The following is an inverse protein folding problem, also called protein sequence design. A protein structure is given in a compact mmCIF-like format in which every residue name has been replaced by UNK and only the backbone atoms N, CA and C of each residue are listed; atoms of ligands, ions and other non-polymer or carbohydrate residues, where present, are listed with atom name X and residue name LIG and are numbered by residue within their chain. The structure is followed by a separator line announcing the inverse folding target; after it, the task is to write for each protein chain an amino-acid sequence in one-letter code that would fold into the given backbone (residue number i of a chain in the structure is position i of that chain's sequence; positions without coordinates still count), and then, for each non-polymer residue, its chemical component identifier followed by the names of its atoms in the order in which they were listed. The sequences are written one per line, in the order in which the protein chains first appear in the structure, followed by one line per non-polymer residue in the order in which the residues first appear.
data_IF_297412234083
#
_entry.id   IF_297412234083
#
_cell.length_a   1.000
_cell.length_b   1.000
_cell.length_c   1.000
_cell.angle_alpha   90.00
_cell.angle_beta   90.00
_cell.angle_gamma   90.00
#
_symmetry.space_group_name_H-M   'P 1'
#
loop_
_entity.id
_entity.type
_entity.pdbx_description
1 polymer ?
#
# COMPACT_ATOMS: atom_id res chain seq x y z
N UNK A 1 -25.43 8.13 -6.38
CA UNK A 1 -24.39 8.00 -5.93
C UNK A 1 -23.27 6.47 -6.75
N UNK A 2 -22.26 7.29 -7.03
CA UNK A 2 -21.05 5.84 -7.78
C UNK A 2 -20.71 5.13 -6.36
N UNK A 3 -20.64 3.99 -6.57
CA UNK A 3 -20.44 3.11 -5.34
C UNK A 3 -18.54 3.11 -5.19
N UNK A 4 -18.01 3.74 -6.33
CA UNK A 4 -16.34 4.17 -6.39
C UNK A 4 -16.31 5.28 -5.39
N UNK A 5 -17.48 6.40 -5.96
CA UNK A 5 -17.23 8.06 -5.40
C UNK A 5 -17.21 7.23 -3.88
N UNK A 6 -17.97 6.51 -3.21
CA UNK A 6 -18.38 6.16 -1.72
C UNK A 6 -16.88 5.59 -1.08
N UNK A 7 -16.29 5.32 -1.94
CA UNK A 7 -15.00 4.34 -1.64
C UNK A 7 -13.81 5.31 -1.27
N UNK A 8 -13.79 6.25 -2.72
CA UNK A 8 -12.79 7.34 -3.14
C UNK A 8 -13.14 8.49 -1.89
N UNK A 9 -13.94 8.62 -1.28
CA UNK A 9 -14.56 9.47 -0.40
C UNK A 9 -13.92 9.34 1.28
N UNK A 10 -14.27 7.48 1.01
CA UNK A 10 -13.20 7.08 2.83
C UNK A 10 -11.37 7.12 2.88
N UNK A 11 -11.06 6.97 1.44
CA UNK A 11 -10.05 6.98 0.96
C UNK A 11 -9.71 8.71 1.39
N UNK A 12 -10.32 9.39 0.58
CA UNK A 12 -10.02 11.05 0.63
C UNK A 12 -9.71 11.78 2.01
N UNK A 13 -10.05 10.95 2.97
CA UNK A 13 -9.69 11.14 4.55
C UNK A 13 -8.47 10.46 4.87
N UNK A 14 -8.16 10.02 4.18
CA UNK A 14 -6.81 9.08 4.56
C UNK A 14 -5.40 9.23 3.20
N UNK A 15 -5.98 9.84 2.42
CA UNK A 15 -5.07 10.22 1.31
C UNK A 15 -3.44 10.05 1.85
N UNK A 16 -2.68 9.01 1.39
CA UNK A 16 -1.53 9.06 1.74
C UNK A 16 -0.82 10.28 1.49
N UNK A 17 -0.69 10.60 -0.15
CA UNK A 17 0.00 12.22 -0.37
C UNK A 17 0.01 12.88 0.55
N UNK A 18 -0.99 13.25 1.24
CA UNK A 18 -1.56 14.32 2.41
C UNK A 18 -0.79 13.84 3.56
N UNK A 19 0.04 12.60 3.55
CA UNK A 19 0.26 12.22 4.89
C UNK A 19 1.68 12.84 5.28
N UNK A 20 2.35 13.52 5.80
CA UNK A 20 3.69 13.94 6.20
C UNK A 20 4.72 13.59 5.95
N UNK A 21 4.71 12.02 5.96
CA UNK A 21 5.41 11.56 5.24
C UNK A 21 5.92 11.24 3.99
N UNK A 22 4.76 11.38 3.15
CA UNK A 22 4.80 11.70 1.31
C UNK A 22 4.89 13.31 1.00
N UNK A 23 4.72 14.10 1.83
CA UNK A 23 5.19 15.77 1.85
C UNK A 23 6.97 15.96 1.40
N UNK A 24 7.38 14.97 2.90
CA UNK A 24 8.45 14.74 3.32
C UNK A 24 9.79 14.27 2.09
N UNK A 25 8.79 12.74 1.64
CA UNK A 25 9.80 12.23 0.72
C UNK A 25 9.53 13.56 -0.47
N UNK A 26 8.57 13.61 -0.73
CA UNK A 26 7.88 14.57 -1.97
C UNK A 26 9.41 15.77 -1.95
N UNK A 27 9.57 16.13 -0.79
CA UNK A 27 10.92 17.55 -0.35
C UNK A 27 12.46 17.32 -0.52
N UNK A 28 12.12 15.61 -1.03
CA UNK A 28 13.76 15.16 -0.07
C UNK A 28 14.14 15.32 1.13
N UNK A 29 12.97 15.53 2.38
CA UNK A 29 13.66 16.37 3.40
C UNK A 29 13.68 14.59 4.37
N UNK A 30 13.39 13.35 3.74
CA UNK A 30 13.05 12.65 5.06
C UNK A 30 14.91 12.05 4.62
N UNK A 31 15.55 11.70 5.92
CA UNK A 31 16.44 10.69 6.01
C UNK A 31 16.80 9.34 5.33
N UNK A 32 17.96 8.99 4.56
CA UNK A 32 18.10 7.64 4.22
C UNK A 32 17.76 6.15 4.76
N UNK A 33 17.72 6.78 6.26
CA UNK A 33 17.27 6.06 7.67
C UNK A 33 16.35 5.48 7.56
N UNK A 34 15.05 7.03 7.47
CA UNK A 34 13.57 6.60 7.13
C UNK A 34 13.01 5.75 6.05
N UNK A 35 13.67 5.97 4.87
CA UNK A 35 13.69 5.39 3.83
C UNK A 35 14.05 3.51 3.78
N UNK A 36 14.98 3.53 4.55
CA UNK A 36 15.46 2.19 4.81
C UNK A 36 14.07 1.34 6.12
N UNK A 37 14.12 2.02 6.85
CA UNK A 37 13.32 2.29 7.82
C UNK A 37 11.52 1.47 7.16
N UNK A 38 11.29 2.35 6.68
CA UNK A 38 9.83 2.32 5.33
C UNK A 38 10.46 0.59 4.72
N UNK A 39 11.14 0.62 3.64
CA UNK A 39 11.17 -0.34 2.77
C UNK A 39 11.81 -1.71 3.59
N UNK A 40 12.12 -1.73 5.11
CA UNK A 40 12.18 -2.88 5.54
C UNK A 40 10.91 -3.23 6.50
N UNK A 41 9.95 -2.24 7.07
CA UNK A 41 8.76 -2.60 7.82
C UNK A 41 7.74 -2.45 6.92
N UNK A 42 7.18 -1.69 5.87
CA UNK A 42 6.13 -1.80 4.93
C UNK A 42 6.17 -3.07 4.00
N UNK A 43 7.33 -3.00 3.74
CA UNK A 43 7.45 -4.88 2.68
C UNK A 43 7.15 -5.88 3.76
N UNK A 44 6.74 -5.89 5.00
CA UNK A 44 5.64 -7.10 5.87
C UNK A 44 4.35 -6.90 4.95
N UNK A 45 4.41 -5.86 5.00
CA UNK A 45 2.46 -5.40 4.40
C UNK A 45 2.67 -5.54 2.72
N UNK A 46 3.22 -5.28 2.19
CA UNK A 46 3.73 -5.52 0.96
C UNK A 46 3.31 -7.42 0.16
N UNK A 47 4.42 -7.56 1.23
CA UNK A 47 4.36 -9.45 1.59
C UNK A 47 2.90 -9.86 1.70
N UNK A 48 1.75 -9.38 2.08
CA UNK A 48 0.46 -9.61 2.52
C UNK A 48 -0.47 -9.36 2.03
N UNK A 49 -0.16 -8.88 0.42
CA UNK A 49 -0.91 -8.05 -0.61
C UNK A 49 -1.34 -9.51 -1.76
N UNK A 50 -0.50 -10.74 -1.72
CA UNK A 50 -1.03 -11.65 -2.59
C UNK A 50 -2.51 -12.22 -1.84
N UNK A 51 -2.17 -12.67 -0.77
CA UNK A 51 -3.22 -13.35 0.00
C UNK A 51 -4.79 -12.80 -0.04
N UNK A 52 -4.56 -11.20 -0.29
CA UNK A 52 -6.31 -10.83 -0.03
C UNK A 52 -6.37 -11.06 -2.01
N UNK A 53 -5.66 -10.80 -2.79
CA UNK A 53 -5.59 -11.06 -3.90
C UNK A 53 -6.14 -12.83 -4.14
N UNK A 54 -5.80 -13.85 -3.77
CA UNK A 54 -5.88 -15.39 -3.41
C UNK A 54 -6.83 -15.63 -2.94
N UNK A 55 -7.80 -14.59 -1.41
CA UNK A 55 -8.97 -14.77 -1.18
C UNK A 55 -10.19 -14.21 -2.51
N UNK A 56 -10.21 -13.64 -3.03
CA UNK A 56 -11.10 -13.23 -4.14
C UNK A 56 -10.78 -14.52 -5.28
N UNK A 57 -9.68 -15.49 -5.13
CA UNK A 57 -9.61 -16.64 -6.35
C UNK A 57 -9.67 -16.05 -7.60
N UNK A 58 -8.52 -14.36 -7.36
CA UNK A 58 -7.69 -13.90 -8.78
C UNK A 58 -6.09 -14.36 -8.59
N UNK A 59 -5.81 -15.64 -9.27
CA UNK A 59 -5.11 -16.32 -9.15
C UNK A 59 -3.68 -15.58 -9.84
N UNK A 60 -4.10 -14.92 -10.84
CA UNK A 60 -3.40 -14.14 -11.96
C UNK A 60 -2.72 -13.26 -11.16
N UNK A 61 -3.38 -12.17 -10.50
CA UNK A 61 -3.19 -11.20 -9.80
C UNK A 61 -2.07 -11.33 -8.82
N UNK A 62 -2.67 -12.15 -8.10
CA UNK A 62 -1.75 -12.89 -6.79
C UNK A 62 -0.50 -13.51 -7.38
N UNK A 63 -0.18 -14.12 -8.43
CA UNK A 63 0.99 -14.42 -8.93
C UNK A 63 1.80 -13.22 -9.16
N UNK A 64 0.94 -12.00 -9.94
CA UNK A 64 2.06 -10.36 -10.17
C UNK A 64 2.30 -9.86 -8.66
N UNK A 65 1.35 -10.09 -7.97
CA UNK A 65 1.61 -9.28 -6.52
C UNK A 65 3.12 -10.30 -5.81
N UNK A 66 3.02 -11.86 -6.07
CA UNK A 66 4.24 -12.26 -5.90
C UNK A 66 5.51 -11.86 -6.31
N UNK A 67 5.32 -11.78 -7.54
CA UNK A 67 6.66 -11.18 -8.17
C UNK A 67 6.90 -9.40 -7.99
N UNK A 68 5.82 -8.95 -7.29
CA UNK A 68 6.23 -7.49 -6.78
C UNK A 68 6.94 -7.69 -5.69
N UNK A 69 6.88 -9.03 -4.59
CA UNK A 69 7.58 -9.11 -3.30
C UNK A 69 9.26 -9.04 -3.87
N UNK A 70 9.72 -9.46 -5.27
CA UNK A 70 10.66 -9.78 -5.17
C UNK A 70 11.43 -7.75 -5.64
N UNK A 71 10.36 -7.63 -6.46
CA UNK A 71 10.74 -5.77 -6.64
C UNK A 71 10.89 -4.89 -5.33
N UNK A 72 10.33 -5.40 -4.79
CA UNK A 72 10.56 -4.54 -2.95
C UNK A 72 11.74 -5.02 -2.50
N UNK A 73 11.80 -6.40 -2.44
CA UNK A 73 12.93 -6.87 -1.80
C UNK A 73 14.62 -6.22 -2.68
N UNK A 74 14.32 -5.96 -4.05
CA UNK A 74 15.34 -5.24 -4.57
C UNK A 74 15.45 -4.06 -3.69
N UNK A 75 14.32 -3.30 -3.93
CA UNK A 75 14.41 -1.43 -3.29
C UNK A 75 14.47 -1.85 -1.71
N UNK A 76 14.36 -2.85 -1.21
CA UNK A 76 15.15 -2.46 0.27
C UNK A 76 16.50 -2.83 0.40
N UNK A 77 17.12 -3.74 -1.00
CA UNK A 77 18.90 -4.44 -1.08
C UNK A 77 19.38 -3.14 -1.58
N UNK A 78 18.45 -2.51 -1.79
CA UNK A 78 19.40 -0.40 -2.42
C UNK A 78 19.28 0.20 -1.52
N UNK A 79 18.70 0.29 -0.45
CA UNK A 79 18.96 0.73 0.90
C UNK A 79 19.79 0.31 1.78
N UNK A 80 20.55 -0.62 1.59
CA UNK A 80 21.14 -1.84 2.54
C UNK A 80 20.57 -2.14 3.43
N UNK A 81 18.87 -2.71 3.45
CA UNK A 81 18.55 -3.64 3.83
C UNK A 81 17.43 -4.33 3.49
N UNK A 82 16.36 -5.03 4.57
CA UNK A 82 15.85 -6.34 3.93
C UNK A 82 14.90 -6.29 4.62
N UNK A 83 13.62 -6.65 4.03
CA UNK A 83 12.41 -7.26 3.98
C UNK A 83 12.28 -7.89 5.57
N UNK A 84 11.43 -7.31 7.12
CA UNK A 84 11.80 -8.59 8.21
C UNK A 84 10.52 -8.34 8.85
N UNK A 85 10.08 -8.92 9.43
CA UNK A 85 9.43 -8.88 10.73
C UNK A 85 8.67 -7.18 11.49
N UNK A 86 7.73 -7.02 11.03
CA UNK A 86 7.24 -5.72 11.43
C UNK A 86 8.02 -5.33 12.75
N UNK A 87 8.26 -4.19 13.41
CA UNK A 87 8.45 -3.82 14.65
C UNK A 87 7.91 -2.60 15.44
N UNK A 88 7.73 -2.12 14.16
CA UNK A 88 6.76 -1.16 14.48
C UNK A 88 5.50 -1.28 14.88
N UNK A 89 4.46 -0.67 16.43
CA UNK A 89 3.18 -0.83 16.69
C UNK A 89 2.78 -0.88 15.81
N UNK A 90 2.35 0.60 14.46
CA UNK A 90 1.35 0.88 14.17
C UNK A 90 1.46 -0.32 12.60
N UNK A 91 2.49 -0.49 12.09
CA UNK A 91 2.91 -1.06 10.92
C UNK A 91 2.23 -2.99 11.83
N UNK A 92 2.45 -3.36 12.74
CA UNK A 92 2.29 -4.46 12.99
C UNK A 92 0.57 -4.69 13.28
N UNK A 93 0.17 -3.33 13.74
CA UNK A 93 -1.70 -2.88 13.48
C UNK A 93 -1.77 -3.26 11.92
N UNK A 94 -1.23 -2.41 11.31
CA UNK A 94 -1.75 -2.36 9.39
C UNK A 94 -1.46 -4.32 9.60
N UNK A 95 -0.49 -4.58 9.93
CA UNK A 95 -0.11 -6.82 9.68
C UNK A 95 -1.64 -7.20 10.06
N UNK A 96 -2.12 -7.21 11.25
CA UNK A 96 -3.46 -7.39 11.95
C UNK A 96 -4.82 -6.78 11.28
N UNK A 97 -4.19 -5.72 10.76
CA UNK A 97 -5.66 -5.23 10.06
C UNK A 97 -5.44 -6.32 8.71
N UNK A 98 -4.86 -6.43 7.91
CA UNK A 98 -4.69 -7.05 6.36
C UNK A 98 -5.09 -8.25 6.51
N UNK A 99 -4.23 -8.87 7.56
CA UNK A 99 -5.07 -10.64 8.04
C UNK A 99 -6.16 -10.57 8.04
N UNK A 100 -6.89 -9.72 8.69
CA UNK A 100 -8.77 -9.86 9.53
C UNK A 100 -9.29 -9.47 7.89
N UNK A 101 -8.64 -8.51 7.18
CA UNK A 101 -9.64 -7.89 6.22
C UNK A 101 -9.33 -9.31 4.80
N UNK A 102 -8.55 -9.74 5.20
CA UNK A 102 -7.79 -10.44 4.00
C UNK A 102 -8.34 -12.04 3.83
N UNK A 103 -9.04 -12.36 4.89
CA UNK A 103 -9.74 -13.31 5.59
C UNK A 103 -11.34 -13.76 4.75
N UNK A 104 -11.42 -13.15 4.25
CA UNK A 104 -13.10 -12.83 3.91
C UNK A 104 -13.13 -12.14 2.18
N UNK A 105 -13.76 -13.05 1.33
CA UNK A 105 -13.70 -11.50 0.28
C UNK A 105 -14.26 -10.52 0.21
N UNK A 106 -15.29 -10.22 0.99
CA UNK A 106 -16.05 -8.85 0.92
C UNK A 106 -15.42 -8.07 1.84
N UNK A 107 -14.44 -8.39 2.49
CA UNK A 107 -13.80 -7.26 3.50
C UNK A 107 -12.36 -7.19 2.56
N UNK A 108 -11.89 -8.22 1.97
CA UNK A 108 -10.72 -8.40 1.31
C UNK A 108 -10.77 -7.42 -0.17
N UNK A 109 -11.68 -7.35 -0.71
CA UNK A 109 -12.51 -5.82 -1.50
C UNK A 109 -12.42 -4.88 -1.20
N UNK A 110 -13.02 -4.22 -0.06
CA UNK A 110 -12.41 -2.95 0.83
C UNK A 110 -11.34 -2.74 0.69
N UNK A 111 -10.82 -3.93 1.67
CA UNK A 111 -8.89 -3.16 1.90
C UNK A 111 -7.96 -3.41 0.93
N UNK A 112 -8.32 -4.28 -0.46
CA UNK A 112 -7.17 -4.17 -1.62
C UNK A 112 -7.67 -2.74 -2.10
N UNK A 113 -9.00 -2.41 -2.32
CA UNK A 113 -9.27 -1.08 -3.05
C UNK A 113 -8.68 -0.17 -2.12
N UNK A 114 -9.34 0.13 -0.86
CA UNK A 114 -8.01 1.19 0.31
C UNK A 114 -6.59 1.17 -0.45
N UNK A 115 -5.65 0.73 -0.79
CA UNK A 115 -4.77 0.49 -1.07
C UNK A 115 -4.22 0.01 -2.58
N UNK A 116 -4.90 -0.66 -3.94
CA UNK A 116 -4.55 -0.20 -4.41
C UNK A 116 -4.89 1.13 -5.52
N UNK A 117 -6.28 1.67 -5.29
CA UNK A 117 -6.51 2.85 -5.59
C UNK A 117 -5.95 4.19 -5.00
N UNK A 118 -4.73 3.93 -4.89
CA UNK A 118 -3.81 4.87 -4.24
C UNK A 118 -2.48 4.76 -4.65
N UNK A 119 -2.02 2.97 -5.22
CA UNK A 119 -0.72 2.73 -5.62
C UNK A 119 -0.17 3.84 -6.86
N UNK A 120 -0.95 3.92 -7.65
CA UNK A 120 -0.63 4.79 -8.96
C UNK A 120 0.22 6.24 -8.63
N UNK A 121 -0.52 6.91 -7.90
CA UNK A 121 -0.34 8.70 -7.18
C UNK A 121 0.93 8.01 -6.62
N UNK A 122 0.81 7.47 -5.72
CA UNK A 122 1.93 7.10 -4.49
C UNK A 122 3.30 7.06 -4.86
N UNK A 123 3.20 5.85 -6.03
CA UNK A 123 4.88 5.32 -6.78
C UNK A 123 4.94 6.30 -7.72
N UNK A 124 3.94 6.98 -8.76
CA UNK A 124 4.54 8.15 -9.41
C UNK A 124 5.48 9.15 -8.13
N UNK A 125 4.85 9.58 -6.94
CA UNK A 125 5.84 10.40 -6.24
C UNK A 125 6.89 9.69 -5.27
N UNK A 126 6.46 8.54 -5.08
CA UNK A 126 7.92 8.08 -4.71
C UNK A 126 9.29 8.10 -6.27
N UNK A 127 8.95 7.69 -6.77
CA UNK A 127 9.76 7.67 -8.12
C UNK A 127 10.51 8.46 -7.90
N UNK A 128 10.17 10.11 -8.51
CA UNK A 128 9.89 10.91 -8.72
C UNK A 128 11.23 11.42 -7.05
N UNK A 129 10.51 11.68 -6.31
CA UNK A 129 11.56 11.68 -4.84
C UNK A 129 12.49 10.92 -5.19
N UNK A 130 13.22 9.78 -5.61
CA UNK A 130 14.27 9.33 -5.41
C UNK A 130 14.89 9.46 -6.69
N UNK A 131 14.51 9.46 -7.51
CA UNK A 131 14.99 10.06 -8.27
C UNK A 131 15.80 11.49 -8.27
N UNK A 132 15.18 12.26 -7.94
CA UNK A 132 15.66 13.83 -7.50
C UNK A 132 16.34 13.68 -6.52
N UNK A 133 16.20 13.45 -5.33
CA UNK A 133 16.91 13.77 -4.04
C UNK A 133 18.02 12.47 -3.47
N UNK A 134 18.03 11.76 -3.93
CA UNK A 134 18.95 10.27 -3.58
C UNK A 134 19.30 9.70 -4.36
N UNK A 135 20.90 9.60 -3.90
CA UNK A 135 21.74 8.98 -4.69
C UNK A 135 21.98 7.65 -4.48
N UNK A 136 21.03 6.59 -5.20
CA UNK A 136 20.90 5.32 -4.91
C UNK A 136 20.93 4.59 -5.71
N UNK A 137 21.27 3.14 -5.66
CA UNK A 137 21.48 2.57 -7.35
C UNK A 137 19.88 2.22 -7.70
N UNK A 138 20.16 2.00 -9.50
CA UNK A 138 18.72 1.75 -10.24
C UNK A 138 17.71 0.75 -9.79
N UNK A 139 18.38 -0.13 -9.14
CA UNK A 139 17.22 -1.08 -8.50
C UNK A 139 16.04 -1.36 -7.58
N UNK A 140 16.48 0.40 -7.08
CA UNK A 140 15.15 1.01 -6.72
C UNK A 140 14.38 1.20 -6.78
N UNK A 141 14.40 1.62 -8.33
CA UNK A 141 13.13 2.14 -9.13
C UNK A 141 11.99 1.13 -9.79
N UNK A 142 12.12 -0.24 -10.28
CA UNK A 142 11.16 -0.99 -10.45
C UNK A 142 10.10 -1.43 -10.22
N UNK A 143 10.04 -1.44 -8.88
CA UNK A 143 8.32 -1.54 -7.85
C UNK A 143 7.65 -0.37 -8.56
N UNK A 144 8.14 0.95 -8.02
CA UNK A 144 7.51 2.05 -8.39
C UNK A 144 6.76 2.33 -9.91
N UNK A 145 8.17 2.08 -10.88
CA UNK A 145 8.05 2.01 -12.13
C UNK A 145 6.66 0.96 -12.72
N UNK A 146 6.48 0.25 -12.10
CA UNK A 146 5.27 -0.98 -12.46
C UNK A 146 4.31 -0.38 -12.37
N UNK A 147 4.00 0.25 -11.04
CA UNK A 147 2.82 0.60 -10.13
C UNK A 147 2.74 2.34 -10.46
N UNK A 148 3.19 2.92 -11.10
CA UNK A 148 3.14 4.71 -11.31
C UNK A 148 2.25 4.96 -12.36
N UNK A 149 1.41 3.34 -13.24
CA UNK A 149 0.56 3.57 -14.50
C UNK A 149 -0.50 2.52 -14.23
N UNK A 150 -0.51 2.17 -13.22
CA UNK A 150 -1.38 0.37 -13.17
C UNK A 150 -2.62 0.83 -12.22
N UNK A 151 -3.59 1.60 -13.34
CA UNK A 151 -4.82 1.27 -12.65
C UNK A 151 -5.79 0.21 -12.82
N UNK A 152 -5.29 -0.81 -13.54
CA UNK A 152 -6.08 -1.75 -13.58
C UNK A 152 -6.63 -2.89 -12.53
N UNK A 153 -5.48 -3.05 -11.36
CA UNK A 153 -6.21 -4.20 -10.03
C UNK A 153 -7.28 -2.76 -9.59
N UNK A 154 -7.34 -1.54 -9.37
CA UNK A 154 -8.51 -1.02 -8.96
C UNK A 154 -10.00 -0.66 -9.58
N UNK A 155 -9.34 -1.01 -10.77
CA UNK A 155 -10.80 -1.09 -11.58
C UNK A 155 -11.51 -2.90 -11.53
N UNK A 156 -10.42 -3.48 -11.39
CA UNK A 156 -11.31 -4.83 -11.83
C UNK A 156 -11.25 -5.53 -10.09
N UNK A 157 -11.01 -4.57 -9.22
CA UNK A 157 -11.72 -4.33 -7.88
C UNK A 157 -13.52 -3.96 -7.51
N UNK A 158 -13.64 -3.02 -8.48
CA UNK A 158 -14.65 -2.11 -8.90
C UNK A 158 -15.68 -3.00 -9.41
N UNK A 159 -15.40 -3.92 -10.71
CA UNK A 159 -16.01 -5.04 -11.23
C UNK A 159 -16.79 -5.91 -10.30
N UNK A 160 -15.33 -6.43 -9.74
CA UNK A 160 -15.76 -7.85 -8.66
C UNK A 160 -16.89 -7.21 -7.71
N UNK A 161 -16.75 -5.49 -7.02
CA UNK A 161 -17.37 -5.03 -6.14
C UNK A 161 -19.01 -5.04 -6.72
N UNK A 162 -18.89 -4.41 -8.20
CA UNK A 162 -20.51 -4.24 -8.68
C UNK A 162 -21.32 -5.35 -9.20
N UNK A 163 -20.55 -6.44 -8.79
CA UNK A 163 -21.68 -7.73 -8.91
C UNK A 163 -22.25 -8.28 -7.31
N UNK A 164 -21.52 -7.46 -6.63
CA UNK A 164 -22.15 -7.95 -4.84
C UNK A 164 -23.18 -7.84 -4.60
N UNK A 165 -23.98 -8.91 -3.56
CA UNK A 165 -25.66 -7.95 -3.24
C UNK A 165 -25.20 -6.38 -2.57
N UNK A 166 -25.89 -5.90 -2.53
CA UNK A 166 -26.17 -4.30 -1.78
C UNK A 166 -25.89 -4.38 -0.87
N UNK A 167 -26.30 -5.91 0.35
CA UNK A 167 -26.26 -5.68 2.07
C UNK A 167 -24.75 -5.95 2.25
N UNK A 168 -24.12 -6.09 1.04
CA UNK A 168 -22.28 -6.58 1.23
C UNK A 168 -21.56 -5.08 1.15
N UNK A 169 -22.32 -4.05 0.59
CA UNK A 169 -21.68 -2.81 0.03
C UNK A 169 -21.30 -2.04 1.09
N UNK A 170 -21.85 -1.87 2.32
CA UNK A 170 -22.12 -1.58 3.86
C UNK A 170 -20.52 -2.43 4.36
N UNK A 171 -20.28 -3.45 4.20
CA UNK A 171 -19.19 -4.41 4.96
C UNK A 171 -17.77 -3.64 3.60
N UNK A 172 -18.19 -3.79 2.69
CA UNK A 172 -16.80 -2.90 1.63
C UNK A 172 -16.68 -1.65 2.11
N UNK A 173 -17.21 -1.06 2.50
CA UNK A 173 -17.21 0.29 2.43
C UNK A 173 -16.45 0.48 4.20
N UNK A 174 -16.47 -0.39 4.93
CA UNK A 174 -15.95 -0.40 6.52
C UNK A 174 -15.00 -0.83 6.43
N UNK A 175 -14.08 -2.04 5.15
CA UNK A 175 -12.91 -2.38 5.49
C UNK A 175 -12.29 -1.50 4.26
N UNK A 176 -12.63 -0.95 3.32
CA UNK A 176 -11.81 0.25 3.18
C UNK A 176 -11.48 1.47 3.49
N UNK A 177 -12.50 1.93 4.62
CA UNK A 177 -11.83 3.25 5.54
C UNK A 177 -11.15 2.52 6.99
N UNK A 178 -11.12 1.08 6.97
CA UNK A 178 -10.30 0.67 8.16
C UNK A 178 -9.10 0.45 7.69
N UNK A 179 -9.29 -0.21 6.40
CA UNK A 179 -7.51 -0.14 5.92
C UNK A 179 -6.91 1.05 5.37
N UNK A 180 -7.71 1.78 5.16
CA UNK A 180 -7.08 3.25 4.63
C UNK A 180 -6.43 4.06 6.15
N UNK A 181 -7.18 3.73 7.45
CA UNK A 181 -6.47 4.32 8.18
C UNK A 181 -5.31 3.29 8.99
N UNK A 182 -5.47 2.58 8.44
CA UNK A 182 -4.09 1.00 8.95
C UNK A 182 -2.91 1.82 8.10
N UNK A 183 -3.17 1.75 7.18
CA UNK A 183 -1.74 2.63 6.25
C UNK A 183 -1.55 3.74 6.26
N UNK A 184 -2.57 4.58 7.05
CA UNK A 184 -2.52 6.13 7.25
C UNK A 184 -1.26 5.90 8.66
N UNK A 185 -1.58 5.34 9.49
CA UNK A 185 -1.15 5.09 10.75
C UNK A 185 0.22 4.22 10.40
N UNK A 186 0.29 3.43 9.62
CA UNK A 186 1.97 2.89 9.77
C UNK A 186 2.81 3.97 9.21
N UNK A 187 2.27 4.64 8.23
CA UNK A 187 3.38 5.61 7.79
C UNK A 187 3.47 7.14 8.57
N UNK A 188 2.49 7.17 10.14
CA UNK A 188 3.17 7.60 11.41
C UNK A 188 4.07 7.40 11.87
N UNK A 189 3.68 5.78 12.22
CA UNK A 189 4.48 5.37 12.72
C UNK A 189 6.01 5.06 12.50
N UNK A 190 6.23 5.41 11.13
CA UNK A 190 7.54 5.11 10.31
C UNK A 190 8.18 6.22 10.91
N UNK A 191 7.27 7.57 9.84
CA UNK A 191 7.84 8.82 10.36
C UNK A 191 8.66 9.16 11.60
N UNK A 192 7.33 8.92 12.55
CA UNK A 192 7.71 9.37 14.40
C UNK A 192 8.95 8.64 14.61
N UNK A 193 9.61 7.34 14.39
CA UNK A 193 10.17 6.80 14.85
C UNK A 193 11.69 7.21 14.41
N UNK A 194 11.68 7.93 13.39
CA UNK A 194 12.97 8.02 12.88
C UNK A 194 13.13 9.35 13.02
N UNK A 195 12.40 10.48 12.84
CA UNK A 195 12.12 11.58 13.11
C UNK A 195 12.55 12.45 14.68
N UNK A 196 12.24 11.20 15.87
CA UNK A 196 12.26 11.13 16.99
C UNK A 196 13.60 12.09 17.84
#
# INVERSE_FOLDING_TARGET
MDFKQTLDSKIADYNLLNHPFYQAWSAGELPVETLRSYAREYGAFISTVPIGWETLDETETAAEEIEHIDLWADFAAGLDTAVAEAQIPQVKALLDTAHELFSEPTTALGALYAFEAQQPATAQSKLTGLKAYYQLPKSVEPYFETHSHNEHESEKLLECIGVLPSDSHATVVQACEKMSTALWNALTGIHDAECA
#
